data_IF_392315096617
#
_entry.id   IF_392315096617
#
_cell.length_a   1.000
_cell.length_b   1.000
_cell.length_c   1.000
_cell.angle_alpha   90.00
_cell.angle_beta   90.00
_cell.angle_gamma   90.00
#
_symmetry.space_group_name_H-M   'P 1'
#
loop_
_entity.id
_entity.type
_entity.pdbx_description
1 polymer ?
#
# COMPACT_ATOMS: atom_id res chain seq x y z
N UNK A 1 0.59 -8.62 -27.38
CA UNK A 1 0.37 -8.05 -26.02
C UNK A 1 1.33 -8.42 -25.24
N UNK A 2 2.07 -7.22 -25.22
CA UNK A 2 3.77 -7.62 -24.92
C UNK A 2 3.27 -6.72 -23.53
N UNK A 3 4.20 -7.08 -22.37
CA UNK A 3 4.52 -7.54 -20.78
C UNK A 3 4.25 -5.63 -21.14
N UNK A 4 3.08 -5.85 -20.01
CA UNK A 4 2.80 -4.64 -19.37
C UNK A 4 3.53 -3.50 -18.55
N UNK A 5 4.08 -2.54 -19.16
CA UNK A 5 5.10 -1.49 -18.29
C UNK A 5 3.99 -0.85 -17.09
N UNK A 6 4.38 -1.51 -16.17
CA UNK A 6 3.36 -0.21 -15.46
C UNK A 6 4.70 0.95 -14.63
N UNK A 7 3.65 1.85 -14.57
CA UNK A 7 4.46 3.11 -14.58
C UNK A 7 5.57 3.21 -13.60
N UNK A 8 6.68 3.88 -13.84
CA UNK A 8 7.34 3.83 -13.24
C UNK A 8 7.36 4.26 -11.18
N UNK A 9 6.21 5.12 -11.35
CA UNK A 9 5.49 5.29 -9.81
C UNK A 9 5.57 3.86 -9.18
N UNK A 10 4.77 3.09 -10.04
CA UNK A 10 3.58 1.91 -9.50
C UNK A 10 5.06 0.66 -9.17
N UNK A 11 5.49 0.40 -10.29
CA UNK A 11 6.70 -0.16 -10.17
C UNK A 11 7.73 -0.30 -8.69
N UNK A 12 8.07 0.79 -8.70
CA UNK A 12 8.71 1.77 -7.37
C UNK A 12 7.73 0.97 -6.36
N UNK A 13 5.92 1.43 -6.30
CA UNK A 13 5.46 1.26 -4.86
C UNK A 13 5.68 -0.36 -4.49
N UNK A 14 5.21 -1.24 -5.39
CA UNK A 14 5.60 -2.13 -5.33
C UNK A 14 6.55 -2.89 -4.65
N UNK A 15 7.51 -2.62 -4.72
CA UNK A 15 8.85 -2.77 -4.90
C UNK A 15 9.03 -2.17 -3.19
N UNK A 16 8.64 -1.24 -3.12
CA UNK A 16 8.83 -1.02 -1.01
C UNK A 16 8.23 -1.59 -0.59
N UNK A 17 7.03 -2.35 -0.96
CA UNK A 17 6.04 -3.00 0.10
C UNK A 17 7.10 -4.82 0.05
N UNK A 18 7.35 -4.77 -0.84
CA UNK A 18 8.14 -6.20 -0.62
C UNK A 18 9.42 -5.93 -0.68
N UNK A 19 10.17 -4.79 0.05
CA UNK A 19 11.83 -4.36 0.36
C UNK A 19 11.99 -4.87 1.80
N UNK A 20 12.98 -5.56 1.63
CA UNK A 20 13.42 -6.31 3.01
C UNK A 20 15.66 -5.46 3.06
N UNK A 21 16.60 -5.11 3.94
CA UNK A 21 15.18 -5.41 5.59
C UNK A 21 15.21 -4.09 5.36
N UNK A 22 14.47 -3.34 6.39
CA UNK A 22 14.10 -1.50 6.98
C UNK A 22 14.77 -0.72 6.46
N UNK A 23 15.95 -1.25 6.54
CA UNK A 23 16.92 -0.01 6.28
C UNK A 23 16.85 0.88 4.52
N UNK A 24 16.88 -0.69 4.43
CA UNK A 24 16.64 -0.52 2.53
C UNK A 24 15.15 -0.25 2.16
N UNK A 25 14.40 -0.82 2.95
CA UNK A 25 13.24 -0.06 2.53
C UNK A 25 12.87 1.50 2.97
N UNK A 26 13.50 2.11 4.16
CA UNK A 26 13.61 3.28 3.95
C UNK A 26 14.48 4.29 3.36
N UNK A 27 15.11 3.79 2.48
CA UNK A 27 16.20 4.68 1.65
C UNK A 27 15.26 4.39 0.84
N UNK A 28 14.53 3.04 0.04
CA UNK A 28 13.32 3.25 -1.14
C UNK A 28 12.50 3.87 -0.82
N UNK A 29 11.95 4.08 0.17
CA UNK A 29 10.84 5.10 0.48
C UNK A 29 10.80 6.43 0.23
N UNK A 30 12.37 7.22 0.59
CA UNK A 30 12.66 8.43 0.20
C UNK A 30 12.56 8.83 -1.66
N UNK A 31 12.77 7.54 -2.22
CA UNK A 31 12.90 7.89 -3.84
C UNK A 31 11.15 7.68 -4.11
N UNK A 32 10.46 6.35 -3.11
CA UNK A 32 8.93 6.53 -3.66
C UNK A 32 7.98 7.76 -3.33
N UNK A 33 8.33 7.94 -1.95
CA UNK A 33 7.20 9.02 -1.68
C UNK A 33 7.70 10.38 -1.86
N UNK A 34 7.05 11.41 -2.04
CA UNK A 34 6.78 12.89 -0.69
C UNK A 34 7.25 12.72 0.73
N UNK A 35 7.87 13.36 1.11
CA UNK A 35 8.24 13.42 2.44
C UNK A 35 7.21 13.50 3.14
N UNK A 36 5.76 14.57 3.11
CA UNK A 36 4.78 14.36 3.48
C UNK A 36 3.53 13.41 3.19
N UNK A 37 4.07 12.25 2.38
CA UNK A 37 2.63 11.13 1.56
C UNK A 37 1.90 10.58 2.80
N UNK A 38 0.51 11.27 2.16
CA UNK A 38 -0.59 10.58 3.33
C UNK A 38 -1.36 9.23 2.52
N UNK A 39 -1.31 7.89 3.01
CA UNK A 39 -1.74 6.75 3.32
C UNK A 39 -2.97 6.51 4.28
N UNK A 40 -3.83 6.54 3.59
CA UNK A 40 -5.34 6.17 4.38
C UNK A 40 -5.29 4.73 4.23
N UNK A 41 -5.74 4.58 5.05
CA UNK A 41 -6.44 2.75 5.02
C UNK A 41 -7.32 2.71 6.08
N UNK A 42 -8.07 1.48 6.39
CA UNK A 42 -8.85 1.16 7.04
C UNK A 42 -7.77 0.95 8.65
N UNK A 43 -6.91 0.32 8.74
CA UNK A 43 -6.13 0.36 9.90
C UNK A 43 -5.68 2.28 10.48
N UNK A 44 -5.77 3.06 9.76
CA UNK A 44 -5.46 4.08 10.32
C UNK A 44 -5.36 5.13 9.00
N UNK A 45 -4.54 6.43 9.20
CA UNK A 45 -3.66 7.38 8.22
C UNK A 45 -2.29 7.26 8.56
N UNK A 46 -1.29 7.05 7.67
CA UNK A 46 -0.18 7.18 8.16
C UNK A 46 0.70 8.40 7.28
N UNK A 47 1.53 9.09 8.10
CA UNK A 47 2.31 10.30 7.58
C UNK A 47 3.63 10.19 7.37
N UNK A 48 4.17 10.11 6.10
CA UNK A 48 5.60 10.08 5.86
C UNK A 48 6.06 8.51 5.37
N UNK A 49 7.20 8.42 4.89
CA UNK A 49 7.66 6.81 4.48
C UNK A 49 8.12 6.15 6.10
N UNK A 50 8.66 7.01 7.11
CA UNK A 50 9.16 6.12 7.96
C UNK A 50 7.73 5.05 8.58
N UNK A 51 6.45 6.35 8.84
CA UNK A 51 5.39 5.54 9.60
C UNK A 51 5.02 4.47 8.35
N UNK A 52 5.03 4.12 7.08
CA UNK A 52 4.97 3.07 6.46
C UNK A 52 5.64 1.79 6.58
N UNK A 53 7.18 2.25 6.97
CA UNK A 53 8.50 1.11 6.68
C UNK A 53 7.56 0.30 8.46
N UNK A 54 7.64 1.47 9.36
CA UNK A 54 7.28 0.87 10.63
C UNK A 54 5.57 -0.23 10.63
N UNK A 55 4.92 0.22 9.84
CA UNK A 55 3.41 -0.52 9.43
C UNK A 55 3.97 -1.59 8.91
N UNK A 56 5.02 -1.67 7.81
CA UNK A 56 5.35 -3.04 7.09
C UNK A 56 6.17 -3.88 7.85
N UNK A 57 6.99 -3.34 8.91
CA UNK A 57 7.70 -4.05 10.10
C UNK A 57 6.68 -4.82 11.09
N UNK A 58 5.68 -4.21 11.70
CA UNK A 58 4.50 -4.88 12.43
C UNK A 58 3.84 -5.87 12.28
N UNK A 59 3.55 -5.79 10.56
CA UNK A 59 2.89 -6.10 9.71
C UNK A 59 3.52 -7.59 9.63
N UNK A 60 4.58 -7.81 9.45
CA UNK A 60 5.49 -9.20 8.68
C UNK A 60 5.88 -9.59 10.21
N UNK A 61 6.12 -9.00 11.23
CA UNK A 61 6.66 -9.33 12.11
C UNK A 61 5.48 -10.29 13.17
N UNK A 62 3.90 -9.71 12.84
CA UNK A 62 2.42 -10.41 13.14
C UNK A 62 2.34 -11.59 12.32
N UNK A 63 2.37 -11.26 11.37
CA UNK A 63 1.78 -12.66 9.83
C UNK A 63 2.62 -13.21 9.15
N UNK A 64 3.77 -12.72 9.53
CA UNK A 64 5.31 -13.31 8.70
C UNK A 64 5.29 -13.13 7.50
N UNK A 65 6.48 -13.69 6.71
CA UNK A 65 6.92 -13.45 5.42
C UNK A 65 5.57 -13.08 4.86
N UNK A 66 5.44 -11.89 4.26
CA UNK A 66 4.27 -11.44 2.64
C UNK A 66 4.66 -10.91 1.46
N UNK A 67 3.88 -11.50 0.44
CA UNK A 67 3.85 -10.58 -0.34
C UNK A 67 3.32 -9.96 -1.18
N UNK A 68 3.39 -8.45 -1.66
CA UNK A 68 2.44 -7.93 -2.18
C UNK A 68 2.42 -7.70 -3.61
N UNK A 69 1.57 -7.87 -4.45
CA UNK A 69 1.49 -7.97 -5.43
C UNK A 69 0.26 -7.63 -6.63
N UNK A 70 0.67 -6.78 -7.51
CA UNK A 70 -1.17 -6.42 -8.35
C UNK A 70 -1.55 -7.66 -8.73
N UNK A 71 -3.04 -7.66 -8.51
CA UNK A 71 -3.75 -8.65 -9.32
C UNK A 71 -3.93 -8.99 -10.75
N UNK A 72 -4.02 -7.74 -11.25
CA UNK A 72 -4.36 -7.32 -12.83
C UNK A 72 -3.55 -6.07 -12.88
N UNK A 73 -3.42 -5.85 -14.72
CA UNK A 73 -3.19 -4.51 -14.83
C UNK A 73 -3.53 -3.50 -14.07
N UNK A 74 -2.55 -2.18 -13.81
CA UNK A 74 -2.66 -0.95 -12.82
C UNK A 74 -3.36 -0.18 -14.08
N UNK A 75 -5.40 0.30 -13.91
CA UNK A 75 -5.51 1.42 -14.53
C UNK A 75 -4.68 2.72 -14.02
N UNK A 76 -4.46 3.87 -15.10
CA UNK A 76 -3.44 4.68 -14.96
C UNK A 76 -4.48 5.96 -15.62
N UNK A 77 -4.40 7.23 -15.37
CA UNK A 77 -4.44 8.35 -16.28
C UNK A 77 -3.93 9.70 -15.28
N UNK A 78 -3.68 10.93 -16.11
CA UNK A 78 -2.86 11.77 -15.39
C UNK A 78 -1.86 11.86 -14.17
N UNK A 79 -2.27 12.35 -12.95
CA UNK A 79 -1.16 12.21 -11.89
C UNK A 79 -1.99 11.02 -10.74
N UNK A 80 -3.39 9.92 -11.73
CA UNK A 80 -3.41 8.97 -10.67
C UNK A 80 -3.67 7.78 -11.47
N UNK A 81 -3.63 6.64 -10.17
CA UNK A 81 -3.24 5.13 -10.55
C UNK A 81 -4.21 4.42 -9.54
N UNK A 82 -4.60 3.53 -10.39
CA UNK A 82 -6.09 2.79 -9.41
C UNK A 82 -5.15 1.11 -9.35
N UNK A 83 -4.67 0.82 -8.52
CA UNK A 83 -3.96 -0.67 -8.35
C UNK A 83 -5.04 -1.50 -7.58
N UNK A 84 -5.69 -2.64 -8.26
CA UNK A 84 -6.01 -3.62 -7.23
C UNK A 84 -4.35 -4.82 -6.63
N UNK A 85 -4.86 -5.00 -5.76
CA UNK A 85 -3.41 -5.55 -4.50
C UNK A 85 -3.98 -6.85 -4.51
N UNK A 86 -3.10 -7.92 -3.91
CA UNK A 86 -3.20 -8.70 -3.04
C UNK A 86 -1.95 -9.23 -1.88
N UNK A 87 -2.16 -9.67 -0.95
CA UNK A 87 -1.02 -10.10 0.19
C UNK A 87 -1.56 -11.73 0.24
N UNK A 88 -0.11 -12.20 0.18
CA UNK A 88 -0.01 -13.52 -0.31
C UNK A 88 1.52 -13.95 1.05
N UNK A 89 0.48 -14.16 1.92
CA UNK A 89 1.70 -15.34 3.14
C UNK A 89 2.72 -16.88 2.31
N UNK A 90 3.48 -16.54 3.11
CA UNK A 90 4.90 -17.13 2.25
C UNK A 90 4.34 -19.16 2.51
N UNK A 91 3.03 -19.26 3.12
CA UNK A 91 2.58 -20.60 2.53
C UNK A 91 2.16 -20.59 1.56
N UNK A 92 1.61 -19.55 0.59
CA UNK A 92 0.53 -19.24 -0.43
C UNK A 92 -0.95 -19.00 -0.04
N UNK A 93 -1.13 -19.03 1.36
CA UNK A 93 -2.02 -18.06 1.36
C UNK A 93 -2.47 -16.92 1.13
N UNK A 94 -3.87 -16.73 0.67
CA UNK A 94 -4.28 -15.30 0.18
C UNK A 94 -4.61 -14.30 1.39
N UNK A 95 -3.69 -13.76 2.31
CA UNK A 95 -3.95 -13.15 3.36
C UNK A 95 -5.62 -11.99 3.18
N UNK A 96 -5.30 -11.20 2.43
CA UNK A 96 -6.02 -9.88 2.15
C UNK A 96 -6.24 -9.13 0.74
N UNK A 97 -7.32 -8.75 0.48
CA UNK A 97 -7.24 -8.33 -1.36
C UNK A 97 -7.64 -6.93 -0.87
N UNK A 98 -7.35 -6.60 -1.64
CA UNK A 98 -7.77 -4.47 -1.70
C UNK A 98 -7.57 -3.79 -3.25
N UNK A 99 -8.10 -2.14 -2.80
CA UNK A 99 -7.84 -1.70 -3.88
C UNK A 99 -7.24 -0.21 -3.26
N UNK A 100 -5.97 0.38 -4.59
CA UNK A 100 -5.24 1.52 -3.82
C UNK A 100 -5.64 2.60 -5.13
N UNK A 101 -5.73 3.64 -4.53
CA UNK A 101 -5.79 5.18 -5.31
C UNK A 101 -4.78 5.52 -5.19
N UNK A 102 -4.06 6.07 -6.10
CA UNK A 102 -2.62 6.45 -5.61
C UNK A 102 -2.25 7.56 -6.63
N UNK A 103 -1.82 8.89 -5.57
CA UNK A 103 -1.88 10.37 -6.40
C UNK A 103 -0.18 10.15 -6.53
N UNK A 104 0.20 10.49 -8.10
CA UNK A 104 1.69 11.35 -8.11
C UNK A 104 2.01 12.57 -8.19
N UNK A 105 2.66 13.10 -7.52
CA UNK A 105 2.99 14.37 -7.61
C UNK A 105 4.26 14.83 -9.18
N UNK A 106 4.73 15.93 -9.54
CA UNK A 106 5.21 16.23 -10.32
C UNK A 106 6.01 15.66 -10.63
N UNK A 107 7.18 15.61 -9.35
CA UNK A 107 8.41 14.97 -9.82
C UNK A 107 8.21 13.45 -9.98
N UNK A 108 7.31 12.57 -9.85
CA UNK A 108 7.00 11.37 -10.16
C UNK A 108 6.51 10.94 -8.90
N UNK A 109 7.09 10.83 -7.35
CA UNK A 109 6.60 10.55 -6.25
C UNK A 109 5.44 10.56 -5.52
N UNK A 110 5.28 9.22 -5.30
CA UNK A 110 3.63 9.36 -4.44
C UNK A 110 3.59 10.25 -3.50
N UNK A 111 2.10 11.37 -2.97
CA UNK A 111 2.40 12.37 -2.53
C UNK A 111 1.17 11.82 -1.40
N UNK A 112 0.11 10.97 -2.12
CA UNK A 112 -1.29 10.36 -1.42
C UNK A 112 -1.97 8.58 -1.56
N UNK A 113 -1.63 8.02 -0.72
CA UNK A 113 -2.68 6.42 -1.18
C UNK A 113 -3.77 6.87 -0.44
N UNK A 114 -4.97 6.02 -0.91
CA UNK A 114 -6.33 5.55 -0.22
C UNK A 114 -6.49 4.19 -0.52
N UNK A 115 -6.49 3.19 0.56
CA UNK A 115 -6.70 1.91 0.13
C UNK A 115 -8.09 1.60 1.03
N UNK A 116 -8.23 0.72 0.09
CA UNK A 116 -10.18 -0.31 0.43
C UNK A 116 -9.65 -1.39 0.48
N UNK A 117 -10.07 -2.26 1.24
CA UNK A 117 -10.19 -3.96 1.73
C UNK A 117 -11.22 -3.98 0.46
N UNK A 118 -11.15 -5.30 -0.59
CA UNK A 118 -12.08 -5.80 -1.61
C UNK A 118 -12.41 -7.09 -0.61
N UNK A 119 -11.08 -7.85 0.05
CA UNK A 119 -11.48 -9.05 0.82
C UNK A 119 -10.65 -8.83 2.67
N UNK A 120 -11.07 -8.63 3.32
CA UNK A 120 -10.24 -8.68 4.69
C UNK A 120 -9.62 -9.96 5.27
N UNK A 121 -8.35 -10.38 6.26
CA UNK A 121 -7.96 -11.03 6.66
C UNK A 121 -9.08 -11.81 7.56
N UNK A 122 -9.32 -13.07 7.41
CA UNK A 122 -10.10 -13.50 8.30
C UNK A 122 -9.70 -13.49 9.88
N UNK A 123 -10.91 -12.99 10.45
CA UNK A 123 -11.23 -12.72 11.71
C UNK A 123 -11.04 -11.04 12.19
N UNK A 124 -10.70 -9.94 10.49
CA UNK A 124 -10.92 -8.59 10.86
C UNK A 124 -12.15 -7.91 10.87
N UNK A 125 -12.19 -7.56 11.82
CA UNK A 125 -13.60 -6.66 12.20
C UNK A 125 -13.13 -5.01 11.34
N UNK A 126 -13.93 -4.70 10.30
CA UNK A 126 -14.09 -3.87 9.75
C UNK A 126 -14.78 -2.98 10.04
N UNK A 127 -16.05 -3.50 10.35
CA UNK A 127 -16.83 -2.25 10.95
C UNK A 127 -16.42 -1.71 12.22
N UNK A 128 -15.57 -1.87 13.28
CA UNK A 128 -15.02 -1.30 14.55
C UNK A 128 -14.39 0.13 13.98
N UNK A 129 -14.19 0.01 12.94
CA UNK A 129 -12.82 1.12 12.48
C UNK A 129 -13.70 2.25 11.92
N UNK A 130 -14.93 2.03 11.56
CA UNK A 130 -15.90 2.99 10.77
C UNK A 130 -16.57 3.88 11.72
N UNK A 131 -17.00 2.93 13.15
CA UNK A 131 -18.08 4.19 14.20
C UNK A 131 -16.95 5.14 14.89
N UNK A 132 -15.54 5.39 14.78
CA UNK A 132 -14.54 6.65 15.39
C UNK A 132 -14.83 8.00 14.74
N UNK A 133 -15.13 7.61 13.52
CA UNK A 133 -15.20 9.37 12.13
C UNK A 133 -16.49 10.12 12.61
N UNK A 134 -17.50 9.05 13.04
CA UNK A 134 -19.10 9.81 12.90
C UNK A 134 -19.31 10.60 13.82
N UNK A 135 -18.81 11.48 15.00
CA UNK A 135 -19.43 12.41 15.82
C UNK A 135 -18.26 13.24 15.92
N UNK A 136 -18.32 14.49 14.85
CA UNK A 136 -18.42 16.42 15.46
C UNK A 136 -19.21 16.53 14.81
N UNK A 137 -20.36 17.31 15.14
CA UNK A 137 -21.42 18.46 14.77
C UNK A 137 -20.56 19.82 14.73
#
# INVERSE_FOLDING_TARGET
>A
MTATDLPPALARYVQFWNTEPPEVQTRLGTEVFTADVEYHAVPGVLTGAPALVDFRTQFVGHVGPATFRPRHEADHHHDRIRLAWEIVLEDGTSFAEGTDTIVVAPDGKIRSVTSFLDRAPEGFDADGHHAGAGERR
#
